data_IF_899551178467
#
_entry.id   IF_899551178467
#
_cell.length_a   1.000
_cell.length_b   1.000
_cell.length_c   1.000
_cell.angle_alpha   90.00
_cell.angle_beta   90.00
_cell.angle_gamma   90.00
#
_symmetry.space_group_name_H-M   'P 1'
#
loop_
_entity.id
_entity.type
_entity.pdbx_description
1 polymer ?
#
# COMPACT_ATOMS: atom_id res chain seq x y z
N UNK A 1 33.46 -19.68 -9.91
CA UNK A 1 32.37 -19.70 -9.32
C UNK A 1 31.84 -19.63 -7.76
N UNK A 2 31.58 -18.86 -7.04
CA UNK A 2 31.87 -19.09 -5.59
C UNK A 2 30.46 -18.86 -5.48
N UNK A 3 29.73 -19.48 -4.57
CA UNK A 3 28.10 -19.38 -4.39
C UNK A 3 28.52 -18.88 -2.91
N UNK A 4 27.85 -17.84 -2.79
CA UNK A 4 27.79 -17.38 -0.98
C UNK A 4 26.34 -17.84 0.12
N UNK A 5 26.58 -18.47 0.75
CA UNK A 5 25.59 -19.08 1.46
C UNK A 5 25.36 -17.56 2.30
N UNK A 6 24.24 -17.48 2.49
CA UNK A 6 23.65 -16.25 3.89
C UNK A 6 23.18 -16.89 5.40
N UNK A 7 24.27 -16.95 5.86
CA UNK A 7 23.69 -17.86 7.10
C UNK A 7 22.81 -16.71 7.94
N UNK A 8 21.71 -16.24 7.87
CA UNK A 8 20.99 -15.35 9.05
C UNK A 8 21.33 -16.13 10.90
N UNK A 9 22.27 -15.08 11.05
CA UNK A 9 22.27 -15.31 12.70
C UNK A 9 21.03 -14.28 13.51
N UNK A 10 20.02 -15.11 13.90
CA UNK A 10 19.23 -14.54 14.77
C UNK A 10 19.93 -14.37 16.14
N UNK A 11 20.34 -13.68 16.57
CA UNK A 11 20.39 -12.95 17.86
C UNK A 11 19.14 -12.47 18.28
N UNK A 12 18.48 -12.98 19.11
CA UNK A 12 17.41 -12.75 20.37
C UNK A 12 18.40 -12.22 21.33
N UNK A 13 18.27 -10.96 21.85
CA UNK A 13 19.00 -10.47 23.16
C UNK A 13 17.67 -9.42 23.45
N UNK A 14 16.81 -9.55 24.70
CA UNK A 14 15.80 -8.91 25.12
C UNK A 14 16.71 -7.83 25.92
N UNK A 15 15.93 -6.86 26.09
CA UNK A 15 16.08 -5.08 27.19
C UNK A 15 16.53 -3.60 26.43
N UNK A 16 15.63 -2.78 27.38
CA UNK A 16 15.68 -1.89 27.50
C UNK A 16 15.99 -0.77 26.39
N UNK A 17 14.88 0.10 26.44
CA UNK A 17 14.77 1.15 26.05
C UNK A 17 15.72 1.69 24.78
N UNK A 18 15.25 0.99 23.60
CA UNK A 18 15.73 1.92 22.22
C UNK A 18 14.52 2.80 21.93
N UNK A 19 15.15 4.04 21.87
CA UNK A 19 14.11 4.94 20.56
C UNK A 19 14.11 4.25 18.99
N UNK A 20 13.03 4.11 18.99
CA UNK A 20 12.83 4.01 17.97
C UNK A 20 12.76 5.03 16.37
N UNK A 21 14.33 4.90 16.38
CA UNK A 21 14.78 5.66 15.24
C UNK A 21 14.84 5.20 14.27
N UNK A 22 13.76 4.90 13.56
CA UNK A 22 13.75 3.95 12.05
C UNK A 22 14.91 5.03 11.15
N UNK A 23 15.73 3.85 10.74
CA UNK A 23 16.98 4.32 10.09
C UNK A 23 16.32 5.01 8.80
N UNK A 24 16.47 6.45 8.21
CA UNK A 24 16.25 6.24 6.68
C UNK A 24 17.50 5.78 5.77
N UNK A 25 16.59 4.83 5.46
CA UNK A 25 17.44 4.01 4.13
C UNK A 25 17.04 4.79 2.93
N UNK A 26 17.91 5.72 2.01
CA UNK A 26 17.93 6.08 0.88
C UNK A 26 18.23 5.09 0.22
N UNK A 27 16.82 4.75 -0.80
CA UNK A 27 17.01 3.96 -1.64
C UNK A 27 17.45 4.30 -3.38
N UNK A 28 18.58 3.86 -4.06
CA UNK A 28 18.72 5.00 -4.89
C UNK A 28 17.93 4.67 -6.04
N UNK A 29 17.37 5.94 -6.90
CA UNK A 29 16.41 6.03 -7.70
C UNK A 29 16.90 5.16 -9.08
N UNK A 30 16.59 4.07 -9.23
CA UNK A 30 16.61 3.40 -10.26
C UNK A 30 15.94 4.32 -11.39
N UNK A 31 16.59 4.73 -12.39
CA UNK A 31 16.58 5.50 -13.80
C UNK A 31 15.13 4.39 -14.35
N UNK A 32 14.29 3.90 -13.93
CA UNK A 32 13.46 3.28 -15.16
C UNK A 32 12.49 4.80 -15.94
N UNK A 33 13.02 3.87 -17.42
CA UNK A 33 12.44 4.46 -18.27
C UNK A 33 11.14 4.29 -18.06
N UNK A 34 10.61 5.92 -18.36
CA UNK A 34 9.28 6.08 -18.23
C UNK A 34 8.02 5.05 -18.61
N UNK A 35 8.02 4.52 -18.55
CA UNK A 35 6.56 3.22 -18.61
C UNK A 35 5.73 4.50 -18.42
N UNK A 36 4.94 4.39 -19.29
CA UNK A 36 3.74 5.31 -19.74
C UNK A 36 2.34 5.17 -17.90
N UNK A 37 2.82 5.64 -16.92
CA UNK A 37 2.13 5.78 -15.95
C UNK A 37 1.10 6.68 -16.48
N UNK A 38 -0.07 6.20 -16.88
CA UNK A 38 -1.10 7.24 -17.24
C UNK A 38 -1.53 7.85 -15.85
N UNK A 39 -1.49 9.22 -15.41
CA UNK A 39 -1.66 9.62 -14.63
C UNK A 39 -2.94 10.31 -14.25
N UNK A 40 -3.82 9.83 -13.81
CA UNK A 40 -5.27 10.50 -13.53
C UNK A 40 -5.07 11.61 -12.63
N UNK A 41 -5.90 12.71 -13.03
CA UNK A 41 -6.06 13.75 -11.86
C UNK A 41 -6.93 13.38 -11.22
N UNK A 42 -6.45 14.46 -10.03
CA UNK A 42 -7.92 14.11 -8.77
C UNK A 42 -8.80 14.47 -9.24
N UNK A 43 -8.81 15.27 -9.76
CA UNK A 43 -10.32 15.69 -10.72
C UNK A 43 -10.80 14.82 -11.41
N UNK A 44 -10.08 14.23 -12.25
CA UNK A 44 -11.03 13.35 -12.93
C UNK A 44 -11.26 11.99 -12.05
N UNK A 45 -10.49 11.53 -11.00
CA UNK A 45 -10.99 10.93 -9.83
C UNK A 45 -12.41 11.19 -9.14
N UNK A 46 -12.61 12.69 -8.69
CA UNK A 46 -13.45 13.24 -8.19
C UNK A 46 -14.76 13.11 -9.03
N UNK A 47 -14.77 13.21 -10.24
CA UNK A 47 -15.88 13.50 -11.22
C UNK A 47 -16.23 12.04 -12.14
N UNK A 48 -15.12 10.99 -12.10
CA UNK A 48 -15.77 10.06 -12.44
C UNK A 48 -15.96 8.64 -11.72
N UNK A 49 -15.60 8.59 -10.23
CA UNK A 49 -15.51 7.62 -9.58
C UNK A 49 -16.16 7.83 -8.29
N UNK A 50 -16.70 7.05 -7.97
CA UNK A 50 -17.38 6.96 -6.23
C UNK A 50 -16.35 6.61 -5.50
N UNK A 51 -16.53 7.44 -3.80
CA UNK A 51 -15.38 6.90 -2.90
C UNK A 51 -16.14 5.52 -2.40
N UNK A 52 -14.94 4.78 -1.34
CA UNK A 52 -15.25 3.26 -1.57
C UNK A 52 -16.51 3.47 -0.29
N UNK A 53 -16.76 4.20 0.05
CA UNK A 53 -18.43 4.70 1.38
C UNK A 53 -19.18 4.99 0.83
N UNK A 54 -19.43 5.28 -0.52
CA UNK A 54 -20.74 5.92 -1.72
C UNK A 54 -21.05 4.48 -2.12
N UNK A 55 -19.85 3.79 -2.71
CA UNK A 55 -20.33 2.68 -3.21
C UNK A 55 -20.51 1.13 -2.41
N UNK A 56 -20.28 1.33 -1.43
CA UNK A 56 -20.71 0.41 -0.22
C UNK A 56 -22.54 0.79 0.24
N UNK A 57 -22.56 1.84 0.73
CA UNK A 57 -23.95 2.67 1.10
C UNK A 57 -24.93 2.08 -0.25
N UNK A 58 -24.78 2.28 -1.76
CA UNK A 58 -25.37 2.21 -2.63
C UNK A 58 -25.48 0.48 -2.64
N UNK A 59 -24.30 -0.38 -2.39
CA UNK A 59 -24.71 -1.40 -2.53
C UNK A 59 -25.61 -2.48 -1.23
N UNK A 60 -25.50 -1.64 0.09
CA UNK A 60 -26.28 -1.85 1.29
C UNK A 60 -27.82 -1.35 1.00
N UNK A 61 -27.98 -0.21 0.19
CA UNK A 61 -29.24 0.28 0.20
C UNK A 61 -30.20 -0.76 -1.04
N UNK A 62 -29.30 -0.98 -2.63
CA UNK A 62 -29.77 -2.37 -3.09
C UNK A 62 -30.03 -3.08 -2.67
N UNK A 63 -29.61 -4.24 -1.51
CA UNK A 63 -29.36 -5.44 -0.64
C UNK A 63 -30.97 -4.76 0.14
N UNK A 64 -31.11 -3.79 0.40
CA UNK A 64 -32.15 -3.33 1.51
C UNK A 64 -33.02 -3.49 0.67
N UNK A 65 -33.69 -2.82 -0.19
CA UNK A 65 -34.58 -2.81 -1.20
C UNK A 65 -35.14 -4.07 -1.40
N UNK A 66 -33.82 -5.03 -1.96
CA UNK A 66 -34.40 -6.32 -2.78
C UNK A 66 -35.20 -7.40 -1.65
N UNK A 67 -34.88 -7.03 -0.20
CA UNK A 67 -34.81 -7.86 0.51
C UNK A 67 -36.23 -7.41 1.95
N UNK A 68 -36.64 -6.29 1.97
CA UNK A 68 -37.56 -5.52 2.24
C UNK A 68 -39.17 -5.69 1.39
N UNK A 69 -39.98 -5.86 1.83
CA UNK A 69 -41.28 -5.82 0.95
C UNK A 69 -42.10 -5.02 0.75
#
# INVERSE_FOLDING_TARGET
>A
MKKKKTTYRLAMKEQSSCSLHEPEIAYGQSQRDVDVYAVISQKELDENCLTLAESKRLIMEKIHKHFTP
#
